data_IF_489577437994
#
_entry.id   IF_489577437994
#
_cell.length_a   1.000
_cell.length_b   1.000
_cell.length_c   1.000
_cell.angle_alpha   90.00
_cell.angle_beta   90.00
_cell.angle_gamma   90.00
#
_symmetry.space_group_name_H-M   'P 1'
#
loop_
_entity.id
_entity.type
_entity.pdbx_description
1 polymer ?
#
# COMPACT_ATOMS: atom_id res chain seq x y z
N UNK A 1 15.57 3.00 -15.30
CA UNK A 1 16.06 5.37 -15.05
C UNK A 1 16.71 5.25 -16.46
N UNK A 2 15.82 6.54 -16.97
CA UNK A 2 16.67 6.83 -18.22
C UNK A 2 17.95 8.24 -17.83
N UNK A 3 19.31 7.66 -17.77
CA UNK A 3 20.51 8.02 -17.60
C UNK A 3 20.16 9.10 -19.22
N UNK A 4 20.18 10.55 -19.08
CA UNK A 4 20.72 11.75 -19.85
C UNK A 4 21.67 11.87 -20.10
N UNK A 5 23.00 11.91 -21.47
CA UNK A 5 23.75 12.57 -21.68
C UNK A 5 24.01 14.30 -22.67
N UNK A 6 24.76 14.82 -22.23
CA UNK A 6 24.74 15.95 -22.70
C UNK A 6 25.96 16.75 -23.30
N UNK A 7 26.08 17.38 -24.36
CA UNK A 7 27.29 18.54 -24.22
C UNK A 7 27.35 20.05 -24.52
N UNK A 8 28.10 20.69 -24.15
CA UNK A 8 28.07 22.33 -24.06
C UNK A 8 29.62 22.67 -24.03
N UNK A 9 29.76 23.80 -24.62
CA UNK A 9 30.95 24.38 -24.07
C UNK A 9 32.07 24.73 -23.04
N UNK A 10 31.26 24.35 -22.08
CA UNK A 10 31.24 24.53 -20.37
C UNK A 10 30.73 23.60 -19.97
N UNK A 11 30.82 23.03 -18.43
CA UNK A 11 30.63 22.00 -17.82
C UNK A 11 28.65 23.01 -17.36
N UNK A 12 29.00 23.95 -17.31
CA UNK A 12 27.49 24.73 -16.92
C UNK A 12 26.79 24.43 -18.40
N UNK A 13 27.09 25.14 -19.19
CA UNK A 13 26.30 24.97 -20.69
C UNK A 13 25.76 23.63 -20.55
N UNK A 14 26.29 22.66 -20.41
CA UNK A 14 25.86 21.16 -20.80
C UNK A 14 24.56 21.04 -19.75
N UNK A 15 25.24 20.98 -18.28
CA UNK A 15 24.09 20.98 -17.59
C UNK A 15 23.08 21.71 -17.52
N UNK A 16 23.14 23.07 -18.04
CA UNK A 16 21.96 23.68 -18.11
C UNK A 16 20.36 23.64 -19.74
N UNK A 17 21.88 22.58 -20.45
CA UNK A 17 20.51 22.09 -21.60
C UNK A 17 20.20 20.88 -20.89
N UNK A 18 20.58 20.00 -20.44
CA UNK A 18 20.00 18.68 -19.64
C UNK A 18 18.57 18.86 -18.68
N UNK A 19 19.03 19.93 -17.94
CA UNK A 19 17.81 20.52 -16.85
C UNK A 19 16.51 21.07 -17.86
N UNK A 20 16.97 21.71 -18.75
CA UNK A 20 16.09 22.27 -20.27
C UNK A 20 15.25 21.04 -21.08
N UNK A 21 16.10 20.12 -21.22
CA UNK A 21 15.73 18.75 -22.03
C UNK A 21 15.00 17.77 -20.84
N UNK A 22 14.89 17.60 -19.70
CA UNK A 22 14.30 17.02 -18.73
C UNK A 22 13.45 17.66 -18.26
N UNK A 23 13.27 19.09 -18.20
CA UNK A 23 12.33 19.95 -17.32
C UNK A 23 12.59 19.92 -15.96
N UNK A 24 13.37 19.83 -15.53
CA UNK A 24 14.06 19.74 -14.15
C UNK A 24 14.67 20.96 -13.59
N UNK A 25 14.72 21.05 -12.04
CA UNK A 25 15.66 21.84 -11.63
C UNK A 25 17.40 21.08 -11.05
N UNK A 26 18.28 22.26 -10.91
CA UNK A 26 19.49 21.70 -10.80
C UNK A 26 19.45 20.26 -9.38
N UNK A 27 19.15 21.19 -8.47
CA UNK A 27 18.43 20.39 -7.33
C UNK A 27 17.82 18.77 -6.93
N UNK A 28 16.92 18.60 -8.37
CA UNK A 28 16.18 17.63 -8.48
C UNK A 28 16.47 16.65 -9.49
N UNK A 29 18.46 17.14 -9.44
CA UNK A 29 19.20 15.58 -10.73
C UNK A 29 20.70 15.43 -10.06
N UNK A 30 21.50 14.65 -10.12
CA UNK A 30 22.51 13.87 -9.91
C UNK A 30 23.15 14.37 -11.30
N UNK A 31 24.42 14.93 -11.11
CA UNK A 31 25.63 15.41 -12.38
C UNK A 31 26.53 15.28 -12.06
N UNK A 32 26.78 13.89 -13.37
CA UNK A 32 28.33 13.46 -13.16
C UNK A 32 28.91 14.40 -14.44
N UNK A 33 30.35 14.53 -14.47
CA UNK A 33 31.17 15.40 -15.43
C UNK A 33 32.10 14.16 -15.92
N UNK A 34 31.54 14.13 -17.02
CA UNK A 34 31.75 12.97 -17.44
C UNK A 34 33.18 13.37 -18.59
N UNK A 35 33.49 14.55 -18.86
CA UNK A 35 34.54 15.28 -19.53
C UNK A 35 34.52 16.52 -19.02
N UNK A 36 35.61 17.26 -18.71
CA UNK A 36 35.93 18.77 -18.48
C UNK A 36 36.26 18.95 -19.92
N UNK A 37 35.20 20.00 -20.37
CA UNK A 37 35.53 20.57 -21.54
C UNK A 37 37.02 21.61 -21.77
N UNK A 38 37.72 21.47 -22.85
CA UNK A 38 38.82 22.22 -22.70
C UNK A 38 38.84 24.00 -23.62
N UNK A 39 39.40 24.73 -23.06
CA UNK A 39 39.61 26.41 -23.82
C UNK A 39 40.34 25.97 -24.61
N UNK A 40 40.83 25.93 -25.90
CA UNK A 40 42.01 26.44 -26.88
C UNK A 40 41.56 27.94 -26.57
N UNK A 41 43.45 28.11 -27.19
CA UNK A 41 43.66 29.31 -27.50
C UNK A 41 43.42 30.38 -28.69
N UNK A 42 42.44 30.81 -28.93
CA UNK A 42 41.65 31.56 -30.44
C UNK A 42 40.97 31.06 -30.82
N UNK A 43 40.08 29.62 -30.29
CA UNK A 43 39.28 29.11 -30.68
C UNK A 43 39.90 27.40 -31.45
N UNK A 44 41.38 27.28 -31.47
CA UNK A 44 42.06 26.08 -31.87
C UNK A 44 41.80 25.03 -31.48
N UNK A 45 41.51 23.99 -31.25
CA UNK A 45 41.74 22.64 -30.18
C UNK A 45 40.62 22.66 -29.24
N UNK A 46 39.35 23.43 -29.20
CA UNK A 46 38.42 23.92 -28.38
C UNK A 46 37.80 21.81 -28.41
N UNK A 47 37.68 21.92 -26.70
CA UNK A 47 36.66 20.36 -26.72
C UNK A 47 35.33 20.73 -25.85
N UNK A 48 34.40 20.16 -26.27
CA UNK A 48 32.80 19.81 -25.43
C UNK A 48 33.12 19.70 -24.48
N UNK A 49 32.68 19.59 -23.06
CA UNK A 49 32.16 19.55 -21.68
C UNK A 49 31.45 17.93 -21.86
N UNK A 50 31.10 17.40 -21.29
CA UNK A 50 30.10 16.23 -20.98
C UNK A 50 29.39 16.08 -20.12
N UNK A 51 28.46 15.82 -19.85
CA UNK A 51 27.92 15.67 -18.61
C UNK A 51 26.64 14.11 -18.95
N UNK A 52 26.90 13.80 -17.62
CA UNK A 52 25.53 12.85 -17.33
C UNK A 52 24.57 13.26 -16.38
N UNK A 53 23.46 13.61 -16.34
CA UNK A 53 22.50 14.08 -15.77
C UNK A 53 21.49 12.35 -15.36
N UNK A 54 21.29 12.53 -14.68
CA UNK A 54 20.23 11.60 -13.92
C UNK A 54 19.32 12.11 -13.06
N UNK A 55 17.74 12.05 -13.01
CA UNK A 55 16.80 12.18 -12.12
C UNK A 55 17.34 11.81 -10.88
N UNK A 56 17.62 12.61 -9.73
CA UNK A 56 17.43 12.23 -8.65
C UNK A 56 15.74 11.56 -8.30
N UNK A 57 15.60 10.29 -8.17
CA UNK A 57 14.24 10.15 -7.41
C UNK A 57 13.59 11.03 -6.86
N UNK A 58 12.68 12.03 -7.25
CA UNK A 58 12.20 13.28 -6.10
C UNK A 58 11.90 12.34 -5.28
N UNK A 59 12.28 13.30 -3.78
CA UNK A 59 11.52 12.12 -2.62
C UNK A 59 9.73 12.83 -2.39
N UNK A 60 9.37 11.85 -2.20
CA UNK A 60 7.66 11.71 -2.42
C UNK A 60 7.05 13.02 -1.90
N UNK A 61 6.73 13.85 -2.73
CA UNK A 61 5.97 15.35 -2.41
C UNK A 61 4.82 15.06 -1.26
N UNK A 62 4.31 14.16 -1.12
CA UNK A 62 2.93 13.79 -0.61
C UNK A 62 3.61 12.40 0.01
N UNK A 63 2.82 12.21 0.97
CA UNK A 63 2.85 11.05 2.46
C UNK A 63 2.05 9.62 1.13
N UNK A 64 1.48 10.03 0.41
CA UNK A 64 0.59 8.71 -0.24
C UNK A 64 1.51 8.27 -1.42
N UNK A 65 2.75 9.48 -2.18
CA UNK A 65 3.61 8.37 -2.28
C UNK A 65 4.39 8.10 -2.02
N UNK A 66 5.14 8.51 -1.06
CA UNK A 66 5.77 7.85 0.32
C UNK A 66 5.38 6.54 0.60
N UNK A 67 4.19 6.29 1.08
CA UNK A 67 3.32 5.16 1.09
C UNK A 67 3.23 4.15 0.17
N UNK A 68 3.23 4.67 -1.29
CA UNK A 68 2.93 3.47 -2.31
C UNK A 68 4.53 3.21 -2.30
N UNK A 69 5.32 4.39 -2.37
CA UNK A 69 6.61 3.78 -2.94
C UNK A 69 7.20 2.43 -1.93
N UNK A 70 6.71 2.68 -0.83
CA UNK A 70 6.73 1.57 0.30
C UNK A 70 6.93 0.65 -0.26
N UNK A 71 5.38 0.72 -0.37
CA UNK A 71 4.48 -0.85 -0.91
C UNK A 71 4.94 -1.53 -2.12
N UNK A 72 5.38 -0.66 -3.04
CA UNK A 72 6.13 -1.40 -4.28
C UNK A 72 7.34 -2.09 -3.73
N UNK A 73 7.93 -1.19 -3.08
CA UNK A 73 9.11 -1.92 -2.81
C UNK A 73 9.18 -3.20 -1.97
N UNK A 74 8.30 -3.11 -1.36
CA UNK A 74 8.07 -4.23 -0.82
C UNK A 74 7.73 -5.33 -1.14
N UNK A 75 6.89 -5.31 -1.87
CA UNK A 75 6.31 -6.19 -3.18
C UNK A 75 7.15 -6.42 -3.95
N UNK A 76 7.64 -5.63 -4.78
CA UNK A 76 9.55 -6.27 -5.44
C UNK A 76 10.21 -6.88 -4.48
N UNK A 77 11.27 -6.52 -3.78
CA UNK A 77 11.53 -7.40 -2.53
C UNK A 77 10.92 -9.14 -1.79
N UNK A 78 9.52 -8.79 -2.16
CA UNK A 78 9.14 -9.97 -2.39
C UNK A 78 9.00 -10.74 -3.33
N UNK A 79 9.06 -10.74 -4.20
CA UNK A 79 9.20 -11.13 -5.81
C UNK A 79 7.82 -11.43 -6.19
N UNK A 80 7.17 -10.44 -5.79
CA UNK A 80 5.91 -10.31 -6.13
C UNK A 80 5.73 -9.12 -7.22
N UNK A 81 4.73 -9.87 -8.76
CA UNK A 81 4.59 -8.69 -9.61
C UNK A 81 3.21 -7.83 -9.51
N UNK A 82 3.18 -6.81 -8.84
CA UNK A 82 2.00 -6.47 -8.77
C UNK A 82 2.14 -4.34 -9.08
N UNK A 83 0.91 -3.83 -9.16
CA UNK A 83 1.01 -2.63 -9.36
C UNK A 83 -0.22 -1.92 -8.13
N UNK A 84 0.33 -0.85 -8.12
CA UNK A 84 -0.13 -0.09 -6.95
C UNK A 84 -0.34 1.41 -7.50
N UNK A 85 -1.80 1.67 -6.94
CA UNK A 85 -2.63 2.99 -7.03
C UNK A 85 -2.95 3.54 -5.77
N UNK A 86 -3.17 4.84 -5.57
CA UNK A 86 -3.04 5.18 -4.29
C UNK A 86 -5.34 6.25 -4.77
N UNK A 87 -6.01 5.59 -3.86
CA UNK A 87 -7.14 5.86 -3.90
C UNK A 87 -7.66 6.60 -2.78
N UNK A 88 -8.74 7.94 -3.15
CA UNK A 88 -8.71 9.06 -2.16
C UNK A 88 -9.82 8.36 -1.25
N UNK A 89 -10.55 7.64 -1.53
CA UNK A 89 -11.43 6.65 -0.47
C UNK A 89 -11.56 5.46 0.09
N UNK A 90 -11.38 5.19 0.98
CA UNK A 90 -11.12 3.89 1.99
C UNK A 90 -12.06 2.91 1.51
N UNK A 91 -12.09 1.67 0.73
CA UNK A 91 -12.71 0.49 0.82
C UNK A 91 -13.51 0.37 2.01
N UNK A 92 -13.28 0.49 2.72
CA UNK A 92 -14.14 0.12 4.36
C UNK A 92 -14.68 0.99 5.08
N UNK A 93 -15.17 1.52 5.86
CA UNK A 93 -15.54 2.78 7.04
C UNK A 93 -15.01 4.21 6.91
N UNK A 94 -15.07 5.10 7.95
CA UNK A 94 -15.39 6.49 8.00
C UNK A 94 -14.19 6.95 8.13
N UNK A 95 -13.39 7.59 7.19
CA UNK A 95 -11.94 8.27 7.63
C UNK A 95 -11.40 9.46 6.60
N UNK A 96 -11.45 10.86 6.64
CA UNK A 96 -10.53 11.48 6.45
C UNK A 96 -9.47 11.06 6.44
N UNK A 97 -8.79 11.72 5.71
CA UNK A 97 -7.24 11.50 5.75
C UNK A 97 -6.62 10.20 5.77
N UNK A 98 -7.04 8.92 5.20
CA UNK A 98 -6.59 7.90 5.03
C UNK A 98 -5.93 7.58 3.87
N UNK A 99 -5.02 7.10 4.04
CA UNK A 99 -4.12 7.19 2.70
C UNK A 99 -4.44 5.29 2.42
N UNK A 100 -5.60 5.36 1.25
CA UNK A 100 -5.74 4.00 0.87
C UNK A 100 -4.74 3.52 -0.59
N UNK A 101 -4.40 2.17 -0.12
CA UNK A 101 -3.21 1.67 -1.47
C UNK A 101 -3.80 0.29 -2.20
N UNK A 102 -4.29 0.36 -3.59
CA UNK A 102 -5.23 -0.70 -4.09
C UNK A 102 -3.87 -0.88 -5.14
N UNK A 103 -4.57 -2.83 -4.99
CA UNK A 103 -3.11 -3.56 -5.32
C UNK A 103 -3.63 -4.67 -6.29
N UNK A 104 -3.35 -4.49 -7.60
CA UNK A 104 -3.68 -4.90 -8.59
C UNK A 104 -2.80 -6.20 -9.32
N UNK A 105 -3.07 -7.12 -10.37
CA UNK A 105 -1.57 -7.56 -10.87
C UNK A 105 -2.12 -9.17 -10.85
N UNK A 106 -1.16 -9.69 -10.93
CA UNK A 106 -1.12 -11.64 -10.98
C UNK A 106 -0.99 -11.88 -10.17
N UNK A 107 -1.66 -13.56 -9.65
CA UNK A 107 -1.25 -14.51 -8.52
C UNK A 107 -1.08 -13.45 -6.91
N UNK A 108 -1.93 -12.46 -6.98
CA UNK A 108 -2.08 -11.45 -5.79
C UNK A 108 -2.62 -12.54 -4.31
N UNK A 109 -2.96 -13.61 -4.42
CA UNK A 109 -3.54 -14.36 -3.02
C UNK A 109 -3.10 -14.16 -2.47
N UNK A 110 -1.76 -14.67 -2.63
CA UNK A 110 0.03 -14.54 -1.74
C UNK A 110 -0.44 -13.45 -0.76
N UNK A 111 -0.70 -12.56 -1.12
CA UNK A 111 -0.77 -11.14 0.12
C UNK A 111 -1.65 -11.04 0.49
N UNK A 112 -2.93 -11.62 0.13
CA UNK A 112 -3.98 -11.70 0.76
C UNK A 112 -3.74 -12.79 2.03
N UNK A 113 -3.53 -14.10 1.87
CA UNK A 113 -3.43 -15.11 2.38
C UNK A 113 -4.13 -15.63 2.96
N UNK A 114 -3.80 -16.59 4.16
CA UNK A 114 -5.10 -17.32 4.85
C UNK A 114 -5.93 -15.76 5.52
N UNK A 115 -7.09 -15.94 5.01
CA UNK A 115 -8.40 -14.70 5.63
C UNK A 115 -7.91 -13.47 5.90
N UNK A 116 -7.04 -13.30 4.74
CA UNK A 116 -6.34 -12.02 5.03
C UNK A 116 -5.67 -11.30 5.91
N UNK A 117 -4.65 -12.36 7.03
CA UNK A 117 -3.56 -12.11 7.70
C UNK A 117 -2.57 -11.80 7.04
N UNK A 118 -1.86 -12.01 5.97
CA UNK A 118 -0.57 -11.74 5.41
C UNK A 118 -0.94 -10.19 4.68
N UNK A 119 -2.38 -9.75 4.39
CA UNK A 119 -2.50 -8.37 3.97
C UNK A 119 -2.54 -7.95 5.22
N UNK A 120 -3.38 -8.02 6.62
CA UNK A 120 -3.24 -7.11 8.19
C UNK A 120 -1.49 -7.19 8.39
N UNK A 121 -1.08 -7.61 8.29
CA UNK A 121 0.35 -8.07 8.70
C UNK A 121 1.79 -6.85 7.63
N UNK A 122 0.78 -6.99 6.59
CA UNK A 122 1.58 -6.38 4.88
C UNK A 122 1.30 -4.63 5.76
N UNK A 123 0.00 -4.28 5.53
CA UNK A 123 -0.44 -3.00 6.11
C UNK A 123 -0.16 -2.80 7.58
N UNK A 124 0.43 -3.36 8.61
CA UNK A 124 0.92 -3.18 9.89
C UNK A 124 2.15 -2.79 9.58
N UNK A 125 3.50 -3.35 8.84
CA UNK A 125 4.83 -2.70 8.46
C UNK A 125 4.47 -1.87 7.65
N UNK A 126 3.76 -1.46 6.38
CA UNK A 126 4.17 0.03 5.70
C UNK A 126 3.65 0.82 6.40
N UNK A 127 2.38 0.84 7.57
CA UNK A 127 1.84 1.36 8.54
C UNK A 127 2.87 2.18 8.99
N UNK A 128 4.45 0.87 9.91
CA UNK A 128 5.39 1.39 10.69
C UNK A 128 6.39 2.30 9.91
N UNK A 129 6.59 1.69 9.01
CA UNK A 129 7.54 2.66 7.68
C UNK A 129 7.16 3.63 7.47
N UNK A 130 6.02 4.00 7.34
CA UNK A 130 5.93 5.33 6.59
C UNK A 130 5.17 6.46 7.94
N UNK A 131 5.30 5.89 9.01
CA UNK A 131 4.66 6.57 10.25
C UNK A 131 6.41 6.97 11.23
N UNK A 132 7.49 6.13 10.84
CA UNK A 132 8.82 6.32 11.23
C UNK A 132 9.05 7.35 10.35
N UNK A 133 9.41 7.44 8.82
CA UNK A 133 9.83 8.41 7.82
C UNK A 133 9.20 9.54 7.95
N UNK A 134 7.98 9.82 7.78
CA UNK A 134 7.18 11.18 8.47
C UNK A 134 7.04 11.59 9.93
N UNK A 135 7.61 10.50 10.92
CA UNK A 135 7.74 11.26 11.89
C UNK A 135 5.86 11.73 12.36
N UNK A 136 4.88 10.87 11.95
CA UNK A 136 3.24 11.31 12.14
C UNK A 136 2.91 9.87 12.11
N UNK A 137 1.66 9.88 12.45
CA UNK A 137 0.83 8.95 12.90
C UNK A 137 -0.05 9.11 11.35
N UNK A 138 0.04 8.11 10.69
CA UNK A 138 -0.54 8.15 9.37
C UNK A 138 -1.13 6.69 9.30
N UNK A 139 -2.46 7.27 8.68
CA UNK A 139 -3.53 5.71 8.50
C UNK A 139 -3.64 5.72 7.29
N UNK A 140 -2.74 4.24 7.38
CA UNK A 140 -2.55 3.85 5.82
C UNK A 140 -3.62 2.24 5.70
N UNK A 141 -4.32 1.99 4.85
CA UNK A 141 -4.92 0.86 4.35
C UNK A 141 -4.77 0.27 3.08
N UNK A 142 -4.25 -0.74 2.85
CA UNK A 142 -4.21 -1.38 1.62
C UNK A 142 -5.15 -2.67 1.44
N UNK A 143 -5.53 -2.44 0.43
CA UNK A 143 -6.62 -3.66 -0.35
C UNK A 143 -6.27 -4.27 -1.97
N UNK A 144 -6.23 -5.38 -1.65
CA UNK A 144 -6.01 -6.10 -3.34
C UNK A 144 -7.32 -6.76 -3.79
N UNK A 145 -7.52 -5.98 -5.22
CA UNK A 145 -8.40 -6.25 -5.85
C UNK A 145 -10.06 -5.97 -5.32
N UNK A 146 -10.16 -5.13 -4.27
CA UNK A 146 -11.53 -5.39 -3.50
C UNK A 146 -11.78 -6.34 -2.62
N UNK A 147 -10.86 -6.78 -1.94
CA UNK A 147 -10.89 -8.22 -1.34
C UNK A 147 -11.66 -7.55 0.37
N UNK A 148 -11.37 -6.82 0.58
CA UNK A 148 -12.01 -6.36 2.14
C UNK A 148 -13.24 -5.86 1.87
N UNK A 149 -14.10 -5.25 1.05
CA UNK A 149 -15.50 -5.57 0.64
C UNK A 149 -16.06 -7.15 0.80
N UNK A 150 -15.72 -7.79 -0.38
CA UNK A 150 -16.05 -9.12 -0.86
C UNK A 150 -15.51 -9.91 0.44
N UNK A 151 -14.91 -9.74 1.35
CA UNK A 151 -14.94 -10.44 2.74
C UNK A 151 -15.39 -9.80 3.73
N UNK A 152 -16.00 -8.62 4.01
CA UNK A 152 -17.17 -7.81 4.65
C UNK A 152 -18.38 -9.04 4.20
N UNK A 153 -19.10 -8.60 3.12
CA UNK A 153 -19.94 -9.20 2.63
C UNK A 153 -20.19 -10.75 2.80
N UNK A 154 -18.82 -11.31 2.44
CA UNK A 154 -18.97 -13.26 2.99
C UNK A 154 -18.93 -13.21 4.00
N UNK A 155 -18.94 -12.41 5.26
CA UNK A 155 -18.46 -12.65 6.88
C UNK A 155 -20.41 -12.28 7.28
N UNK A 156 -21.06 -11.37 6.87
CA UNK A 156 -22.29 -10.92 6.58
C UNK A 156 -23.01 -12.16 6.30
N UNK A 157 -23.08 -12.63 4.97
CA UNK A 157 -23.71 -14.09 4.77
C UNK A 157 -23.64 -14.63 5.45
N UNK A 158 -22.34 -15.13 6.00
CA UNK A 158 -21.90 -15.90 6.71
C UNK A 158 -22.76 -16.43 7.98
N UNK A 159 -22.57 -15.16 8.57
CA UNK A 159 -23.23 -15.02 10.20
C UNK A 159 -24.96 -15.05 9.96
N UNK A 160 -25.47 -14.30 8.82
CA UNK A 160 -26.88 -14.81 8.87
C UNK A 160 -27.80 -16.18 8.39
N UNK A 161 -26.77 -16.94 7.81
CA UNK A 161 -26.69 -18.55 7.11
C UNK A 161 -26.74 -19.07 8.83
N UNK A 162 -25.76 -19.09 9.85
CA UNK A 162 -25.53 -19.80 10.56
C UNK A 162 -26.51 -19.57 11.61
N UNK A 163 -26.85 -18.04 11.87
CA UNK A 163 -27.61 -17.60 13.18
C UNK A 163 -29.20 -18.61 12.16
N UNK A 164 -29.88 -18.63 11.34
CA UNK A 164 -30.70 -19.95 10.71
C UNK A 164 -30.64 -20.82 10.89
N UNK A 165 -29.50 -21.63 10.91
CA UNK A 165 -28.88 -22.97 11.49
C UNK A 165 -29.50 -23.07 12.81
N UNK A 166 -28.64 -22.09 13.69
CA UNK A 166 -28.70 -22.32 15.05
C UNK A 166 -30.28 -21.87 15.75
N UNK A 167 -31.38 -20.85 14.64
CA UNK A 167 -32.92 -20.75 15.51
C UNK A 167 -33.30 -22.10 15.27
N UNK A 168 -33.09 -22.97 13.90
CA UNK A 168 -33.96 -24.08 13.73
C UNK A 168 -33.84 -25.17 14.08
N UNK A 169 -32.30 -25.31 14.65
CA UNK A 169 -31.66 -26.46 15.54
C UNK A 169 -31.71 -26.60 16.74
N UNK A 170 -31.65 -25.04 17.50
CA UNK A 170 -31.68 -24.87 18.69
C UNK A 170 -30.13 -25.16 19.31
N UNK A 171 -29.17 -25.60 18.57
CA UNK A 171 -28.15 -25.42 18.94
C UNK A 171 -26.71 -24.97 19.14
N UNK A 172 -25.73 -24.00 19.69
CA UNK A 172 -24.79 -23.38 19.16
C UNK A 172 -24.23 -23.33 18.34
N UNK A 173 -23.48 -22.71 17.29
CA UNK A 173 -22.60 -23.13 16.29
C UNK A 173 -21.17 -21.83 16.33
N UNK A 174 -20.18 -23.32 16.01
CA UNK A 174 -19.01 -22.23 16.32
C UNK A 174 -18.31 -21.88 15.16
N UNK A 175 -17.80 -20.94 14.89
CA UNK A 175 -17.29 -20.43 13.51
C UNK A 175 -16.02 -20.68 13.64
N UNK A 176 -15.02 -20.96 12.59
CA UNK A 176 -13.49 -20.51 12.56
C UNK A 176 -12.78 -19.59 12.89
N UNK A 177 -11.85 -19.44 13.54
CA UNK A 177 -11.01 -18.40 13.66
C UNK A 177 -10.89 -17.69 12.93
N UNK A 178 -11.00 -16.11 13.89
CA UNK A 178 -11.09 -15.25 12.85
C UNK A 178 -9.92 -13.90 13.76
N UNK A 179 -9.78 -12.97 12.64
CA UNK A 179 -9.16 -11.16 13.13
C UNK A 179 -10.24 -10.42 14.16
N UNK A 180 -9.70 -10.12 14.76
CA UNK A 180 -11.10 -8.83 15.55
C UNK A 180 -11.74 -8.30 14.63
N UNK A 181 -11.08 -7.75 13.68
CA UNK A 181 -11.97 -6.91 12.89
C UNK A 181 -13.76 -7.86 12.39
N UNK A 182 -12.97 -9.12 11.82
CA UNK A 182 -13.87 -9.74 11.29
C UNK A 182 -14.96 -10.13 12.07
N UNK A 183 -14.65 -10.68 13.50
CA UNK A 183 -15.51 -10.83 14.71
C UNK A 183 -16.70 -9.95 15.00
N UNK A 184 -16.18 -8.79 14.92
CA UNK A 184 -17.04 -7.68 15.18
C UNK A 184 -17.99 -7.32 13.66
N UNK A 185 -17.90 -7.75 12.63
CA UNK A 185 -18.39 -7.76 11.58
C UNK A 185 -19.84 -8.41 12.16
N UNK A 186 -19.24 -9.87 12.52
CA UNK A 186 -20.39 -10.75 12.60
C UNK A 186 -21.28 -10.55 14.31
N UNK A 187 -20.46 -9.79 14.73
CA UNK A 187 -21.30 -9.36 16.35
C UNK A 187 -22.22 -8.47 16.01
N UNK A 188 -22.04 -7.71 14.78
CA UNK A 188 -22.88 -6.73 14.71
C UNK A 188 -23.88 -6.77 13.44
N UNK A 189 -23.85 -8.08 12.06
CA UNK A 189 -24.58 -8.63 11.34
C UNK A 189 -25.83 -9.22 12.27
N UNK A 190 -25.46 -9.60 13.50
CA UNK A 190 -26.44 -10.16 14.52
C UNK A 190 -26.58 -9.79 15.81
N UNK A 191 -26.48 -8.32 15.63
CA UNK A 191 -27.19 -7.40 17.48
C UNK A 191 -28.15 -7.70 17.08
N UNK A 192 -28.89 -6.95 16.13
CA UNK A 192 -30.39 -7.12 16.29
C UNK A 192 -31.14 -8.02 16.03
N UNK A 193 -30.53 -9.14 15.43
CA UNK A 193 -31.62 -10.31 15.88
C UNK A 193 -32.25 -10.75 17.17
N UNK A 194 -33.26 -11.03 17.39
CA UNK A 194 -34.14 -11.27 18.57
C UNK A 194 -33.69 -13.08 19.06
N UNK A 195 -33.25 -13.78 18.66
CA UNK A 195 -33.53 -15.37 18.59
C UNK A 195 -32.10 -15.37 18.64
N UNK A 196 -30.88 -14.55 18.78
CA UNK A 196 -29.64 -15.33 19.11
C UNK A 196 -28.40 -14.21 19.89
N UNK A 197 -28.03 -14.81 20.01
CA UNK A 197 -26.54 -13.87 20.65
C UNK A 197 -25.32 -14.30 20.09
N UNK A 198 -24.15 -13.73 20.45
CA UNK A 198 -23.11 -14.03 19.49
C UNK A 198 -21.98 -13.46 20.75
N UNK A 199 -20.90 -14.48 20.68
CA UNK A 199 -19.89 -14.83 21.66
C UNK A 199 -18.53 -14.74 21.58
N UNK A 200 -17.03 -14.16 21.63
CA UNK A 200 -15.81 -14.56 21.00
C UNK A 200 -15.15 -15.11 22.02
N UNK A 201 -14.86 -16.51 22.00
CA UNK A 201 -14.49 -17.46 22.70
C UNK A 201 -13.04 -17.84 21.85
N UNK A 202 -12.06 -17.89 23.28
CA UNK A 202 -10.54 -18.05 23.07
C UNK A 202 -9.33 -16.73 23.17
N UNK A 203 -8.33 -17.24 22.66
CA UNK A 203 -7.50 -16.26 22.90
C UNK A 203 -6.75 -16.00 21.16
N UNK A 204 -6.28 -14.75 21.06
CA UNK A 204 -5.25 -14.53 19.92
C UNK A 204 -5.49 -14.79 18.44
N UNK A 205 -4.79 -15.79 18.23
CA UNK A 205 -5.13 -16.43 16.07
C UNK A 205 -5.98 -17.38 16.72
N UNK A 206 -6.49 -18.11 17.94
CA UNK A 206 -7.43 -19.09 18.00
C UNK A 206 -9.02 -18.51 18.10
N UNK A 207 -8.77 -17.32 18.52
CA UNK A 207 -9.97 -16.49 18.62
C UNK A 207 -11.46 -16.71 17.90
N UNK A 208 -12.48 -16.94 18.38
CA UNK A 208 -13.47 -17.36 17.49
C UNK A 208 -15.06 -16.76 17.43
N UNK A 209 -15.72 -16.73 16.86
CA UNK A 209 -17.42 -16.26 17.24
C UNK A 209 -18.16 -18.03 17.27
N UNK A 210 -18.78 -17.61 18.48
CA UNK A 210 -19.81 -18.99 18.78
C UNK A 210 -21.43 -17.96 18.74
N UNK A 211 -22.23 -18.49 17.78
CA UNK A 211 -23.19 -18.48 17.36
C UNK A 211 -24.29 -19.21 18.30
N UNK A 212 -25.14 -18.56 19.39
CA UNK A 212 -26.40 -19.19 20.51
C UNK A 212 -27.64 -18.85 20.12
N UNK A 213 -28.63 -19.62 20.75
CA UNK A 213 -29.86 -19.05 20.90
C UNK A 213 -29.91 -18.25 22.04
N UNK A 214 -30.56 -16.86 21.78
CA UNK A 214 -31.15 -16.67 23.07
C UNK A 214 -31.43 -16.66 24.18
N UNK A 215 -31.10 -17.35 24.95
CA UNK A 215 -32.30 -17.71 26.24
C UNK A 215 -33.34 -16.79 26.66
N UNK A 216 -34.49 -17.60 26.37
CA UNK A 216 -36.12 -16.66 26.32
C UNK A 216 -35.89 -16.68 28.29
#
# INVERSE_FOLDING_TARGET
>A
MKSLETSGRTVEEAIQKALETLNLSREEVEVAVVKEGKRGILGLGAEDAIVRVEPLASAPENMDDMAKEVLETLLTRMGVTASVACQTKPPVGDGEGVITLDVTGDDLGILIGRRGQTLSSLQYVVRLIVAHQTQARVPVVIDVEGYKQRRYEALQALAQRMAEQVKTRGRPFTLEPMLAYERRIIHLALADDPDVTTESVGEGETRKVVIMPREQ
#
